data_IF_993823234660
#
_entry.id   IF_993823234660
#
_cell.length_a   1.000
_cell.length_b   1.000
_cell.length_c   1.000
_cell.angle_alpha   90.00
_cell.angle_beta   90.00
_cell.angle_gamma   90.00
#
_symmetry.space_group_name_H-M   'P 1'
#
loop_
_entity.id
_entity.type
_entity.pdbx_description
1 polymer ?
#
# COMPACT_ATOMS: atom_id res chain seq x y z
N UNK A 1 -2.37 -18.76 20.53
CA UNK A 1 -2.85 -17.39 20.51
C UNK A 1 -3.17 -16.80 19.37
N UNK A 2 -3.56 -18.08 18.19
CA UNK A 2 -3.77 -17.52 17.02
C UNK A 2 -5.42 -17.28 16.43
N UNK A 3 -6.56 -16.77 17.71
CA UNK A 3 -7.56 -16.47 16.97
C UNK A 3 -8.26 -14.74 16.81
N UNK A 4 -7.29 -14.23 17.60
CA UNK A 4 -7.89 -12.88 18.08
C UNK A 4 -7.96 -11.85 16.80
N UNK A 5 -7.11 -11.88 16.28
CA UNK A 5 -7.45 -10.52 14.90
C UNK A 5 -7.68 -10.74 13.36
N UNK A 6 -8.73 -11.09 12.94
CA UNK A 6 -8.55 -11.22 11.24
C UNK A 6 -8.43 -9.65 10.47
N UNK A 7 -7.70 -9.12 11.34
CA UNK A 7 -7.40 -7.83 10.32
C UNK A 7 -5.91 -7.71 9.84
N UNK A 8 -5.45 -7.58 9.19
CA UNK A 8 -3.98 -7.05 8.53
C UNK A 8 -3.78 -6.00 9.79
N UNK A 9 -2.60 -6.20 9.74
CA UNK A 9 -2.05 -4.32 11.03
C UNK A 9 -0.32 -4.32 10.70
N UNK A 10 -0.29 -3.43 10.10
CA UNK A 10 0.99 -2.64 9.33
C UNK A 10 2.14 -2.63 10.16
N UNK A 11 1.95 -2.75 11.74
CA UNK A 11 2.92 -2.54 12.04
C UNK A 11 3.52 -4.27 13.08
N UNK A 12 2.24 -5.22 13.50
CA UNK A 12 2.80 -6.36 13.63
C UNK A 12 2.60 -7.34 12.58
N UNK A 13 2.23 -7.10 11.35
CA UNK A 13 2.96 -7.80 10.22
C UNK A 13 2.76 -7.39 8.97
N UNK A 14 2.83 -6.20 8.50
CA UNK A 14 3.65 -5.32 6.94
C UNK A 14 5.37 -5.09 7.54
N UNK A 15 5.05 -4.29 8.85
CA UNK A 15 6.97 -4.08 8.83
C UNK A 15 7.70 -5.39 9.46
N UNK A 16 7.19 -6.66 9.88
CA UNK A 16 8.02 -7.90 10.11
C UNK A 16 7.96 -8.58 8.96
N UNK A 17 7.08 -8.28 8.01
CA UNK A 17 6.97 -8.90 6.88
C UNK A 17 8.46 -8.28 5.69
N UNK A 18 8.48 -6.92 5.81
CA UNK A 18 9.60 -6.36 5.19
C UNK A 18 11.08 -6.49 5.62
N UNK A 19 11.05 -6.62 6.54
CA UNK A 19 12.09 -6.70 7.76
C UNK A 19 12.94 -8.19 7.47
N UNK A 20 12.08 -9.22 7.50
CA UNK A 20 12.23 -10.49 6.93
C UNK A 20 13.00 -11.17 5.76
N UNK A 21 12.05 -9.89 4.85
CA UNK A 21 12.29 -10.14 3.24
C UNK A 21 13.29 -9.42 2.67
N UNK A 22 13.70 -8.47 3.37
CA UNK A 22 14.93 -7.69 3.23
C UNK A 22 15.84 -8.39 4.03
N UNK A 23 16.18 -9.40 5.49
CA UNK A 23 16.85 -9.95 5.70
C UNK A 23 17.31 -10.90 5.25
N UNK A 24 16.49 -11.47 4.24
CA UNK A 24 16.70 -12.85 3.69
C UNK A 24 17.46 -12.33 1.81
N UNK A 25 17.09 -11.35 1.57
CA UNK A 25 17.36 -11.12 0.43
C UNK A 25 19.28 -10.45 0.97
N UNK A 26 19.66 -10.29 2.32
CA UNK A 26 20.60 -10.29 2.69
C UNK A 26 21.54 -11.27 3.31
N UNK A 27 21.35 -12.41 2.75
CA UNK A 27 21.21 -13.96 2.95
C UNK A 27 21.47 -14.66 4.63
N UNK A 28 20.73 -13.30 5.25
CA UNK A 28 19.72 -14.46 6.34
C UNK A 28 19.23 -15.62 6.04
N UNK A 29 19.10 -16.57 7.08
CA UNK A 29 18.28 -17.97 7.03
C UNK A 29 16.76 -17.27 7.29
N UNK A 30 15.68 -17.12 6.60
CA UNK A 30 14.54 -17.43 7.16
C UNK A 30 13.56 -18.25 7.08
N UNK A 31 12.97 -18.45 7.90
CA UNK A 31 11.41 -19.44 7.94
C UNK A 31 10.59 -19.19 6.76
N UNK A 32 10.73 -20.02 5.55
CA UNK A 32 9.97 -19.63 4.66
C UNK A 32 8.59 -19.97 4.25
N UNK A 33 8.39 -20.95 5.40
CA UNK A 33 6.83 -21.51 5.79
C UNK A 33 6.03 -20.61 6.21
N UNK A 34 6.84 -19.79 7.19
CA UNK A 34 6.08 -19.01 8.09
C UNK A 34 5.85 -17.15 7.52
N UNK A 35 7.06 -17.08 6.49
CA UNK A 35 6.55 -15.98 5.85
C UNK A 35 5.82 -16.02 5.00
N UNK A 36 4.85 -17.13 4.54
CA UNK A 36 4.67 -17.59 3.41
C UNK A 36 3.28 -17.59 3.87
N UNK A 37 2.79 -17.72 4.82
CA UNK A 37 1.68 -17.94 5.83
C UNK A 37 1.28 -16.79 5.76
N UNK A 38 2.30 -15.75 6.19
CA UNK A 38 2.01 -14.35 6.48
C UNK A 38 1.54 -13.55 5.34
N UNK A 39 2.01 -13.70 4.08
CA UNK A 39 1.70 -13.14 3.05
C UNK A 39 0.28 -13.60 2.25
N UNK A 40 0.34 -15.22 2.64
CA UNK A 40 -1.01 -15.35 2.60
C UNK A 40 -2.32 -14.79 2.97
N UNK A 41 -1.88 -14.70 4.83
CA UNK A 41 -2.81 -14.11 5.58
C UNK A 41 -3.19 -12.84 4.93
N UNK A 42 -2.28 -11.81 4.29
CA UNK A 42 -2.51 -10.47 4.23
C UNK A 42 -3.35 -10.45 2.90
N UNK A 43 -2.75 -11.44 1.75
CA UNK A 43 -3.56 -11.57 0.91
C UNK A 43 -5.69 -11.86 1.31
N UNK A 44 -5.38 -12.81 1.79
CA UNK A 44 -6.63 -13.33 2.41
C UNK A 44 -7.80 -12.06 2.93
N UNK A 45 -6.67 -10.85 3.91
CA UNK A 45 -7.71 -10.01 4.48
C UNK A 45 -8.10 -9.50 3.32
N UNK A 46 -7.01 -8.67 1.79
CA UNK A 46 -7.89 -8.47 0.77
C UNK A 46 -8.79 -8.79 0.49
N UNK A 47 -8.38 -10.19 0.00
CA UNK A 47 -9.55 -10.73 -0.85
C UNK A 47 -10.82 -10.79 0.15
N UNK A 48 -11.15 -10.84 1.10
CA UNK A 48 -12.05 -10.53 2.04
C UNK A 48 -13.10 -9.39 1.71
N UNK A 49 -12.18 -8.72 0.99
CA UNK A 49 -13.35 -6.68 1.20
C UNK A 49 -12.55 -6.39 -0.49
N UNK A 50 -12.94 -7.65 -1.47
CA UNK A 50 -12.46 -7.78 -2.94
C UNK A 50 -13.82 -6.77 -4.00
N UNK A 51 -15.10 -7.41 -3.04
CA UNK A 51 -16.18 -6.48 -3.87
C UNK A 51 -16.45 -5.35 -3.11
N UNK A 52 -16.55 -4.70 -2.08
CA UNK A 52 -16.38 -3.36 -1.58
C UNK A 52 -15.31 -2.71 -2.30
N UNK A 53 -13.91 -3.35 -2.38
CA UNK A 53 -12.44 -2.56 -3.35
C UNK A 53 -13.08 -2.15 -4.80
N UNK A 54 -13.96 -2.93 -5.51
CA UNK A 54 -14.74 -2.59 -6.37
C UNK A 54 -15.41 -1.47 -7.12
N UNK A 55 -16.27 -1.21 -5.73
CA UNK A 55 -17.29 0.24 -5.64
C UNK A 55 -16.23 0.99 -4.91
N UNK A 56 -15.07 1.69 -4.87
CA UNK A 56 -14.38 2.31 -4.47
C UNK A 56 -14.42 2.63 -2.71
N UNK A 57 -14.91 1.21 -1.90
CA UNK A 57 -14.92 1.30 -0.64
C UNK A 57 -13.82 0.52 -0.31
N UNK A 58 -13.78 0.90 1.29
CA UNK A 58 -12.27 0.14 1.91
C UNK A 58 -12.90 -0.15 3.37
N UNK A 59 -11.69 -0.97 3.77
CA UNK A 59 -12.19 -1.51 5.15
C UNK A 59 -11.46 -0.26 6.08
N UNK A 60 -11.08 -0.46 7.71
CA UNK A 60 -11.09 -0.01 8.65
C UNK A 60 -9.51 0.73 8.00
N UNK A 61 -9.04 2.03 8.37
CA UNK A 61 -7.91 2.36 7.82
C UNK A 61 -7.44 2.74 6.55
N UNK A 62 -8.43 2.26 5.52
CA UNK A 62 -8.98 2.98 4.05
C UNK A 62 -7.56 2.98 3.33
N UNK A 63 -7.05 3.73 2.68
CA UNK A 63 -5.66 4.17 1.72
C UNK A 63 -4.73 3.01 2.36
N UNK A 64 -4.78 4.21 3.84
CA UNK A 64 -2.83 3.81 4.53
C UNK A 64 -3.09 2.14 4.78
N UNK A 65 -4.43 1.31 5.00
CA UNK A 65 -4.44 -0.40 5.63
C UNK A 65 -4.31 -1.30 3.78
N UNK A 66 -5.19 -0.80 3.40
CA UNK A 66 -4.89 -1.37 1.59
C UNK A 66 -3.63 -1.12 1.43
N UNK A 67 -2.57 0.34 1.25
CA UNK A 67 -1.26 0.35 0.86
C UNK A 67 -0.18 -0.21 1.47
N UNK A 68 -0.41 -0.45 3.11
CA UNK A 68 0.54 -0.98 3.70
C UNK A 68 0.56 -2.49 3.09
N UNK A 69 -0.90 -3.23 2.88
CA UNK A 69 -1.04 -4.24 2.42
C UNK A 69 -0.44 -4.64 1.01
N UNK A 70 -0.76 -4.12 0.21
CA UNK A 70 -0.04 -4.25 -0.88
C UNK A 70 1.63 -3.88 -1.17
N UNK A 71 1.95 -3.05 -0.12
CA UNK A 71 3.27 -2.94 -0.15
C UNK A 71 4.24 -4.59 0.69
N UNK A 72 3.49 -4.83 1.51
CA UNK A 72 3.97 -5.81 2.25
C UNK A 72 3.74 -7.25 1.49
N UNK A 73 2.96 -7.29 0.69
CA UNK A 73 2.57 -8.54 -0.55
C UNK A 73 3.71 -8.03 -1.76
N UNK A 74 4.00 -7.13 -1.90
CA UNK A 74 4.99 -6.71 -3.05
C UNK A 74 6.32 -7.42 -2.94
N UNK A 75 7.07 -6.84 -1.14
CA UNK A 75 8.10 -7.62 -0.83
C UNK A 75 8.60 -9.04 -0.57
N UNK A 76 6.72 -9.39 -0.18
CA UNK A 76 6.98 -11.09 -0.65
C UNK A 76 7.28 -11.43 -1.75
N UNK A 77 7.32 -10.32 -2.60
CA UNK A 77 7.08 -11.03 -3.81
C UNK A 77 6.31 -11.99 -4.44
N UNK A 78 4.76 -10.99 -4.12
CA UNK A 78 3.30 -11.35 -4.61
C UNK A 78 2.81 -11.50 -5.99
N UNK A 79 2.28 -12.51 -6.76
CA UNK A 79 2.04 -11.89 -8.01
C UNK A 79 0.75 -11.22 -8.07
N UNK A 80 0.49 -10.32 -9.46
CA UNK A 80 -0.98 -9.45 -9.28
C UNK A 80 -1.65 -10.34 -9.85
N UNK A 81 -2.70 -10.18 -8.74
CA UNK A 81 -4.07 -11.44 -8.72
C UNK A 81 -5.16 -10.16 -8.73
N UNK A 82 -6.69 -11.08 -9.50
CA UNK A 82 -7.98 -10.25 -9.11
C UNK A 82 -8.05 -9.61 -7.46
N UNK A 83 -7.48 -9.97 -6.40
CA UNK A 83 -7.66 -9.43 -5.42
C UNK A 83 -6.52 -8.14 -5.21
N UNK A 84 -5.59 -8.23 -5.74
CA UNK A 84 -4.75 -7.02 -5.55
C UNK A 84 -5.51 -5.84 -6.87
N UNK A 85 -5.65 -6.35 -7.89
CA UNK A 85 -6.20 -5.76 -9.10
C UNK A 85 -7.26 -4.58 -8.28
N UNK A 86 -7.95 -5.08 -7.60
CA UNK A 86 -9.76 -4.62 -6.81
C UNK A 86 -9.35 -3.71 -6.06
N UNK A 87 -7.88 -4.11 -5.33
CA UNK A 87 -7.08 -2.82 -4.58
C UNK A 87 -6.85 -1.76 -5.60
N UNK A 88 -6.35 -2.30 -6.58
CA UNK A 88 -5.67 -1.15 -7.67
C UNK A 88 -7.11 0.21 -8.19
N UNK A 89 -8.06 -0.65 -8.22
CA UNK A 89 -9.47 -0.33 -8.70
C UNK A 89 -9.66 0.71 -7.47
N UNK A 90 -9.91 0.37 -6.44
CA UNK A 90 -10.12 0.96 -4.96
C UNK A 90 -9.57 2.60 -5.19
N UNK A 91 -8.08 2.42 -5.44
CA UNK A 91 -7.41 3.42 -5.22
C UNK A 91 -7.46 4.49 -6.66
N UNK A 92 -7.70 4.02 -7.68
CA UNK A 92 -8.29 4.89 -8.71
C UNK A 92 -10.23 5.27 -8.42
N UNK A 93 -10.73 4.88 -7.88
CA UNK A 93 -11.92 5.10 -7.53
C UNK A 93 -11.98 6.03 -5.79
N UNK A 94 -11.30 5.95 -4.79
CA UNK A 94 -10.77 6.84 -3.34
C UNK A 94 -10.32 7.87 -3.85
N UNK A 95 -10.51 8.88 -2.99
CA UNK A 95 -10.40 10.32 -3.23
C UNK A 95 -10.26 10.61 -4.96
N UNK A 96 -10.90 10.72 -5.88
CA UNK A 96 -10.68 10.72 -6.98
C UNK A 96 -10.28 12.30 -7.52
N UNK A 97 -11.32 13.19 -7.00
CA UNK A 97 -11.28 14.69 -6.58
C UNK A 97 -10.09 15.36 -5.91
N UNK A 98 -9.33 14.69 -5.24
CA UNK A 98 -8.54 14.97 -4.46
C UNK A 98 -6.63 14.69 -5.48
N UNK A 99 -6.10 15.79 -5.37
CA UNK A 99 -4.97 15.77 -5.75
C UNK A 99 -4.01 14.75 -5.55
N UNK A 100 -3.86 14.18 -4.04
CA UNK A 100 -3.48 13.35 -3.66
C UNK A 100 -4.18 12.47 -2.78
N UNK A 101 -3.23 11.43 -2.03
CA UNK A 101 -4.41 10.89 -0.96
C UNK A 101 -3.90 11.02 0.79
N UNK A 102 -4.62 11.09 1.31
CA UNK A 102 -5.24 11.74 2.86
C UNK A 102 -5.03 10.33 3.78
N UNK A 103 -4.48 10.06 4.53
CA UNK A 103 -4.42 9.44 5.70
C UNK A 103 -6.31 9.82 6.21
N UNK A 104 -6.70 8.48 6.08
CA UNK A 104 -8.52 8.51 6.99
C UNK A 104 -8.41 7.78 8.48
N UNK A 105 -7.03 7.71 8.83
CA UNK A 105 -6.91 7.66 10.38
C UNK A 105 -5.39 8.07 11.11
N UNK A 106 -5.81 8.69 12.29
CA UNK A 106 -4.49 9.78 12.88
C UNK A 106 -3.67 8.52 13.84
N UNK A 107 -2.96 8.07 13.23
CA UNK A 107 -2.17 7.09 13.84
C UNK A 107 -0.67 7.75 13.28
N UNK A 108 -0.08 8.10 14.25
CA UNK A 108 1.59 8.72 14.07
C UNK A 108 2.25 7.31 14.33
N UNK A 109 3.14 7.27 13.36
CA UNK A 109 3.71 8.10 12.56
C UNK A 109 3.64 7.43 11.15
N UNK A 110 2.64 6.39 10.93
CA UNK A 110 2.68 5.78 9.93
C UNK A 110 1.38 5.91 8.89
N UNK A 111 0.21 6.59 9.56
CA UNK A 111 -0.86 7.06 8.98
C UNK A 111 -1.76 8.16 9.46
N UNK A 112 -0.47 9.32 9.06
CA UNK A 112 -0.86 10.62 9.45
C UNK A 112 -0.18 11.52 8.49
N UNK A 113 0.65 11.32 7.92
CA UNK A 113 1.16 11.97 6.67
C UNK A 113 0.45 12.00 5.27
N UNK A 114 -0.18 12.82 4.56
CA UNK A 114 -0.26 12.76 3.36
C UNK A 114 1.02 12.43 2.14
N UNK A 115 1.95 12.35 2.75
CA UNK A 115 3.06 11.98 1.36
C UNK A 115 3.38 10.28 1.49
N UNK A 116 3.46 10.00 2.76
CA UNK A 116 2.88 8.26 3.10
C UNK A 116 1.69 7.60 2.35
N UNK A 117 0.60 8.22 2.63
CA UNK A 117 -0.58 8.14 1.78
C UNK A 117 -0.82 8.13 0.71
N UNK A 118 0.12 8.77 -0.36
CA UNK A 118 0.20 9.09 -1.35
C UNK A 118 1.25 8.32 -1.74
N UNK A 119 1.86 7.48 -1.33
CA UNK A 119 3.43 6.50 -1.55
C UNK A 119 2.70 5.54 -1.83
N UNK A 120 2.23 5.08 -0.72
CA UNK A 120 1.17 3.54 -0.51
C UNK A 120 0.85 3.20 -1.81
N UNK A 121 -0.39 4.28 -2.11
CA UNK A 121 -1.54 4.41 -3.30
C UNK A 121 -0.35 4.25 -4.46
N UNK A 122 0.29 4.89 -4.49
CA UNK A 122 1.24 5.04 -6.02
C UNK A 122 1.89 3.62 -6.10
N UNK A 123 2.44 3.04 -5.23
CA UNK A 123 3.27 2.05 -5.01
C UNK A 123 2.70 0.61 -5.76
N UNK A 124 1.04 0.50 -5.12
CA UNK A 124 0.12 -0.35 -5.23
C UNK A 124 -0.45 -0.14 -6.53
N UNK A 125 -0.96 1.11 -7.35
CA UNK A 125 -1.16 0.62 -8.46
C UNK A 125 -0.07 1.12 -9.22
N UNK A 126 1.39 1.07 -9.38
CA UNK A 126 2.22 0.78 -10.18
C UNK A 126 2.55 -0.68 -10.37
N UNK A 127 2.23 -1.51 -9.13
CA UNK A 127 3.19 -2.89 -9.07
C UNK A 127 1.68 -4.40 -9.32
N UNK A 128 0.36 -3.36 -8.95
CA UNK A 128 -0.88 -4.13 -9.10
C UNK A 128 -1.75 -3.82 -10.36
N UNK A 129 -1.63 -2.68 -10.39
CA UNK A 129 -2.31 -2.42 -11.34
C UNK A 129 -2.41 -3.60 -13.04
N UNK A 130 -3.73 -3.68 -13.50
CA UNK A 130 -3.74 -4.29 -14.49
C UNK A 130 -3.52 -3.13 -15.78
N UNK A 131 -2.95 -3.70 -17.01
CA UNK A 131 -3.09 -3.01 -18.00
C UNK A 131 -4.50 -2.70 -18.45
N UNK A 132 -5.60 -2.79 -18.36
CA UNK A 132 -6.99 -2.28 -18.17
C UNK A 132 -6.89 -1.29 -17.96
N UNK A 133 -6.14 -1.14 -16.60
CA UNK A 133 -6.18 0.38 -15.57
C UNK A 133 -5.15 1.08 -15.98
N UNK A 134 -4.43 0.93 -17.39
CA UNK A 134 -2.99 1.47 -17.26
C UNK A 134 -3.18 3.41 -17.43
N UNK A 135 -4.02 3.48 -17.90
CA UNK A 135 -4.30 5.00 -18.81
C UNK A 135 -5.06 5.41 -17.41
N UNK A 136 -5.85 5.15 -16.62
CA UNK A 136 -6.00 5.87 -15.54
C UNK A 136 -5.11 5.56 -14.47
N UNK A 137 -4.59 4.86 -14.16
CA UNK A 137 -3.23 4.86 -13.32
C UNK A 137 -2.19 5.99 -13.56
N UNK A 138 -2.02 6.12 -14.86
CA UNK A 138 -1.06 7.35 -15.44
C UNK A 138 -1.01 8.40 -15.15
N UNK A 139 -2.42 8.82 -15.36
CA UNK A 139 -3.30 10.30 -14.99
C UNK A 139 -3.40 10.58 -13.66
N UNK A 140 -3.40 9.34 -12.91
CA UNK A 140 -3.53 9.37 -11.07
C UNK A 140 -2.18 9.61 -10.78
N UNK A 141 -1.48 9.10 -11.38
CA UNK A 141 0.23 9.35 -10.83
C UNK A 141 1.02 10.62 -11.13
N UNK A 142 0.46 11.04 -12.13
CA UNK A 142 1.03 12.32 -12.94
C UNK A 142 0.08 13.21 -12.23
N UNK A 143 -1.43 13.42 -11.47
CA UNK A 143 -2.01 13.97 -10.59
C UNK A 143 -1.11 14.37 -9.57
N UNK A 144 -1.26 13.28 -8.96
CA UNK A 144 -0.25 12.89 -7.34
C UNK A 144 1.15 13.44 -7.87
N UNK A 145 2.09 13.45 -8.50
CA UNK A 145 3.26 13.86 -8.75
C UNK A 145 3.63 15.57 -8.79
N UNK A 146 2.18 16.11 -9.69
CA UNK A 146 2.09 17.49 -9.52
C UNK A 146 1.96 18.05 -8.06
N UNK A 147 1.65 17.31 -7.41
CA UNK A 147 0.99 17.64 -6.23
C UNK A 147 2.42 17.74 -5.33
N UNK A 148 2.84 16.45 -5.60
CA UNK A 148 4.59 16.29 -4.51
C UNK A 148 5.27 17.26 -4.87
N UNK A 149 5.41 17.96 -6.02
CA UNK A 149 6.46 18.81 -6.38
C UNK A 149 6.31 20.03 -5.51
N UNK A 150 4.71 20.42 -5.53
CA UNK A 150 4.53 21.89 -5.50
C UNK A 150 4.57 21.94 -4.02
N UNK A 151 3.78 20.63 -3.00
CA UNK A 151 3.99 20.71 -1.60
C UNK A 151 5.04 20.30 -0.20
N UNK A 152 5.32 21.54 0.09
CA UNK A 152 6.43 21.84 0.88
C UNK A 152 6.12 20.73 2.46
N UNK A 153 6.90 19.55 2.13
CA UNK A 153 7.01 18.56 3.80
C UNK A 153 7.33 19.62 4.53
N UNK A 154 6.33 18.78 5.83
CA UNK A 154 6.75 19.56 7.49
C UNK A 154 7.51 19.16 8.23
N UNK A 155 7.30 17.47 8.31
CA UNK A 155 7.79 16.85 9.18
C UNK A 155 9.33 16.15 8.33
N UNK A 156 9.78 14.85 9.16
CA UNK A 156 10.74 14.24 8.77
C UNK A 156 9.98 13.18 8.17
N UNK A 157 9.28 12.29 7.96
CA UNK A 157 8.12 11.32 7.92
C UNK A 157 7.63 11.83 6.13
N UNK A 158 7.16 13.36 5.95
CA UNK A 158 7.20 14.05 5.08
C UNK A 158 7.88 13.99 4.16
N UNK A 159 8.93 14.33 4.22
CA UNK A 159 10.45 14.48 3.30
C UNK A 159 10.78 13.23 3.35
N UNK A 160 10.87 12.33 4.03
CA UNK A 160 11.33 10.61 3.27
C UNK A 160 10.32 10.12 2.53
N UNK A 161 8.73 10.13 2.77
CA UNK A 161 7.90 9.71 1.82
C UNK A 161 7.87 10.25 0.86
N UNK A 162 7.82 11.72 0.43
CA UNK A 162 7.58 12.72 -0.58
C UNK A 162 9.19 12.31 -1.48
N UNK A 163 10.39 12.32 -1.19
CA UNK A 163 11.16 11.52 -1.53
C UNK A 163 11.19 10.35 -2.12
N UNK A 164 10.76 9.50 -1.63
CA UNK A 164 10.54 7.68 -2.27
C UNK A 164 9.48 8.14 -3.22
N UNK A 165 8.28 8.81 -2.85
CA UNK A 165 6.79 8.82 -4.06
C UNK A 165 7.80 9.39 -5.44
N UNK A 166 8.39 10.52 -5.09
CA UNK A 166 9.29 11.47 -6.51
C UNK A 166 10.18 10.45 -7.28
N UNK A 167 10.93 9.68 -6.63
CA UNK A 167 11.68 8.64 -7.02
C UNK A 167 10.48 7.42 -7.97
N UNK A 168 9.61 7.04 -7.02
CA UNK A 168 8.90 5.84 -7.41
C UNK A 168 7.91 6.27 -9.02
N UNK A 169 8.19 7.54 -9.26
CA UNK A 169 7.19 8.35 -10.15
C UNK A 169 7.95 8.79 -11.63
N UNK A 170 9.47 8.78 -11.05
CA UNK A 170 10.43 9.25 -12.23
C UNK A 170 10.17 7.92 -13.53
#
# INVERSE_FOLDING_TARGET
MEQRKQCFNCHNQGLPIMALTTARSRGFEIDGDHLQAQLQFTADFLGRNKEKYREGNGQGGQVDTAGYALWTLDNGGWKPDGTTAAVAEYFLLRQKDSEHYRPESRRPPSEQSHFTSSYVALRGLKVFGLPEQKERIDARVEQVRQWLLKTKPEDTEDRVFRLRALQLVE
#
